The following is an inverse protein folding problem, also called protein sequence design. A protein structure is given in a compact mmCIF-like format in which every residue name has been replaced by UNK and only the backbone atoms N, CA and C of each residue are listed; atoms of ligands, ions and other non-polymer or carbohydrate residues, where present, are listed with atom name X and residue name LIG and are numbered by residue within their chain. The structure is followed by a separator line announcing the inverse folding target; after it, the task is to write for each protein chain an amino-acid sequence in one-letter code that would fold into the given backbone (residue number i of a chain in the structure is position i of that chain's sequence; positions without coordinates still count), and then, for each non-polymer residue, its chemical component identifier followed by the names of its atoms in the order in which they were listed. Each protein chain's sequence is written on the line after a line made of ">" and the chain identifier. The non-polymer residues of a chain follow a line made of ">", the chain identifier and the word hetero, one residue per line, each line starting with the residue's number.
data_IF_416957747122
#
_entry.id   IF_416957747122
#
_cell.length_a   1.000
_cell.length_b   1.000
_cell.length_c   1.000
_cell.angle_alpha   90.00
_cell.angle_beta   90.00
_cell.angle_gamma   90.00
#
_symmetry.space_group_name_H-M   'P 1'
#
loop_
_entity.id
_entity.type
_entity.pdbx_description
1 polymer ?
#
# COMPACT_ATOMS: atom_id res chain seq x y z
N UNK A 1 42.14 18.22 -27.59
CA UNK A 1 40.43 18.38 -28.51
C UNK A 1 40.52 17.24 -29.42
N UNK A 2 39.71 16.29 -29.09
CA UNK A 2 39.51 15.15 -29.92
C UNK A 2 37.97 15.08 -30.13
N UNK A 3 37.35 14.43 -31.50
CA UNK A 3 35.77 15.10 -31.92
C UNK A 3 34.85 13.56 -31.60
N UNK A 4 33.71 14.06 -31.09
CA UNK A 4 32.89 12.95 -31.04
C UNK A 4 32.14 12.24 -31.96
N UNK A 5 32.80 11.57 -32.89
CA UNK A 5 32.50 11.27 -34.13
C UNK A 5 33.15 9.69 -34.26
N UNK A 6 33.20 8.99 -33.42
CA UNK A 6 33.74 7.52 -33.21
C UNK A 6 33.49 6.70 -32.49
N UNK A 7 32.06 6.74 -31.79
CA UNK A 7 31.53 5.72 -31.05
C UNK A 7 29.85 5.22 -31.77
N UNK A 8 29.57 5.30 -32.79
CA UNK A 8 28.48 5.18 -33.82
C UNK A 8 28.61 3.75 -34.56
N UNK A 9 29.86 3.07 -34.46
CA UNK A 9 29.62 2.15 -35.86
C UNK A 9 30.01 0.59 -34.76
N UNK A 10 30.11 0.28 -33.11
CA UNK A 10 30.16 -0.41 -32.70
C UNK A 10 28.81 -1.54 -32.34
N UNK A 11 28.01 -0.84 -31.96
CA UNK A 11 26.99 -1.35 -31.56
C UNK A 11 26.09 -1.92 -32.94
N UNK A 12 25.95 -1.71 -34.24
CA UNK A 12 24.78 -2.61 -35.26
C UNK A 12 25.93 -4.17 -35.42
N UNK A 13 26.97 -4.01 -34.90
CA UNK A 13 27.42 -5.65 -35.38
C UNK A 13 26.76 -6.80 -34.49
N UNK A 14 26.35 -6.63 -33.37
CA UNK A 14 26.01 -6.94 -32.03
C UNK A 14 24.90 -7.96 -32.01
N UNK A 15 23.77 -7.62 -32.65
CA UNK A 15 22.45 -7.82 -32.70
C UNK A 15 21.94 -8.51 -33.89
N UNK A 16 23.55 -9.02 -34.72
CA UNK A 16 23.07 -9.84 -36.12
C UNK A 16 23.47 -11.29 -35.38
N UNK A 17 23.95 -11.91 -34.57
CA UNK A 17 24.30 -13.65 -33.72
C UNK A 17 23.33 -14.58 -32.71
N UNK A 18 22.21 -13.74 -32.49
CA UNK A 18 21.60 -14.72 -31.66
C UNK A 18 19.83 -15.38 -32.48
N UNK A 19 20.54 -16.32 -33.38
CA UNK A 19 18.82 -17.82 -33.75
C UNK A 19 18.01 -18.02 -32.80
N UNK A 20 16.97 -16.99 -32.57
CA UNK A 20 15.44 -17.66 -32.10
C UNK A 20 15.29 -19.40 -31.68
N UNK A 21 15.75 -19.73 -31.12
CA UNK A 21 15.34 -21.25 -30.43
C UNK A 21 13.95 -20.98 -29.97
N UNK A 22 12.72 -21.65 -30.08
CA UNK A 22 11.23 -21.65 -29.59
C UNK A 22 11.41 -23.12 -28.95
N UNK A 23 11.17 -22.65 -27.96
CA UNK A 23 10.90 -24.19 -26.96
C UNK A 23 9.74 -23.91 -26.00
N UNK A 24 8.38 -24.64 -26.23
CA UNK A 24 7.38 -25.01 -25.08
C UNK A 24 7.40 -25.13 -24.01
N UNK A 25 7.13 -24.58 -23.14
CA UNK A 25 6.73 -24.69 -21.21
C UNK A 25 5.91 -25.49 -20.89
N UNK A 26 5.48 -26.11 -19.95
CA UNK A 26 4.36 -26.80 -19.67
C UNK A 26 4.00 -26.30 -18.11
N UNK A 27 2.83 -25.71 -18.08
CA UNK A 27 2.13 -25.13 -17.56
C UNK A 27 2.31 -26.59 -15.92
N UNK A 28 2.89 -25.87 -15.19
CA UNK A 28 2.99 -26.60 -13.50
C UNK A 28 2.68 -25.39 -12.20
N UNK A 29 1.26 -25.98 -11.75
CA UNK A 29 0.61 -25.62 -10.01
C UNK A 29 1.34 -25.68 -9.04
N UNK A 30 1.58 -24.42 -8.66
CA UNK A 30 2.37 -24.45 -7.28
C UNK A 30 1.26 -24.13 -6.66
N UNK A 31 0.76 -25.03 -5.20
CA UNK A 31 0.35 -25.00 -4.21
C UNK A 31 1.20 -24.30 -3.27
N UNK A 32 0.91 -23.07 -2.28
CA UNK A 32 1.72 -22.33 -1.49
C UNK A 32 0.97 -23.08 0.15
N UNK A 33 2.17 -23.16 0.46
CA UNK A 33 1.81 -23.46 2.09
C UNK A 33 2.49 -22.95 3.29
N UNK A 34 1.64 -22.44 3.84
CA UNK A 34 1.84 -21.13 5.08
C UNK A 34 2.11 -22.10 5.99
N UNK A 35 3.57 -21.27 6.79
CA UNK A 35 4.22 -21.72 8.19
C UNK A 35 3.83 -20.20 8.78
N UNK A 36 3.74 -20.53 10.46
CA UNK A 36 3.18 -19.80 11.30
C UNK A 36 4.42 -18.88 11.61
N UNK A 37 3.87 -17.51 12.54
CA UNK A 37 4.75 -17.18 13.81
C UNK A 37 5.93 -16.59 13.25
N UNK A 38 5.79 -15.07 13.31
CA UNK A 38 7.24 -14.08 12.83
C UNK A 38 6.72 -12.60 12.89
N UNK A 39 7.34 -11.87 12.93
CA UNK A 39 6.84 -10.44 13.13
C UNK A 39 6.07 -9.93 11.90
N UNK A 40 5.03 -9.57 12.18
CA UNK A 40 4.46 -8.35 10.91
C UNK A 40 5.11 -8.72 9.44
N UNK A 41 4.71 -9.52 9.05
CA UNK A 41 4.49 -9.82 7.61
C UNK A 41 3.49 -8.43 6.65
N UNK A 42 4.01 -7.56 6.89
CA UNK A 42 2.83 -6.11 6.36
C UNK A 42 3.28 -6.21 4.84
N UNK A 43 2.75 -7.24 3.80
CA UNK A 43 2.25 -6.71 2.67
C UNK A 43 1.98 -5.25 1.71
N UNK A 44 2.78 -4.44 1.63
CA UNK A 44 2.81 -3.15 0.86
C UNK A 44 2.35 -3.76 -0.44
N UNK A 45 0.86 -3.66 -0.86
CA UNK A 45 0.28 -4.04 -1.54
C UNK A 45 0.51 -3.53 -3.42
N UNK A 46 1.11 -2.76 -3.85
CA UNK A 46 1.70 -2.52 -4.60
C UNK A 46 2.96 -2.70 -5.65
N UNK A 47 4.37 -3.23 -4.56
CA UNK A 47 5.11 -2.93 -5.15
C UNK A 47 5.84 -4.73 -5.04
N UNK A 48 5.55 -4.88 -3.87
CA UNK A 48 5.99 -6.53 -3.13
C UNK A 48 6.22 -7.45 -4.01
N UNK A 49 7.64 -7.42 -4.52
CA UNK A 49 7.23 -9.11 -5.26
C UNK A 49 8.03 -8.41 -7.09
N UNK A 50 7.99 -7.54 -7.48
CA UNK A 50 8.74 -7.10 -8.32
C UNK A 50 10.12 -7.01 -8.63
N UNK A 51 10.46 -7.85 -9.36
CA UNK A 51 12.45 -8.22 -9.46
C UNK A 51 12.88 -7.48 -10.74
N UNK A 52 14.04 -7.63 -11.39
CA UNK A 52 14.38 -7.38 -12.72
C UNK A 52 13.94 -8.61 -13.44
N UNK A 53 13.94 -7.71 -14.67
CA UNK A 53 13.79 -6.02 -15.35
C UNK A 53 12.66 -5.46 -14.94
N UNK A 54 12.98 -4.54 -14.34
CA UNK A 54 11.80 -3.37 -13.77
C UNK A 54 10.94 -3.42 -14.99
N UNK A 55 9.71 -2.84 -14.98
CA UNK A 55 8.77 -2.27 -16.37
C UNK A 55 8.69 -0.81 -15.63
N UNK A 56 7.84 0.30 -16.53
CA UNK A 56 7.37 1.16 -15.85
C UNK A 56 5.96 0.56 -15.84
N UNK A 57 4.95 0.77 -15.06
CA UNK A 57 3.51 0.07 -14.44
C UNK A 57 2.88 1.27 -15.60
N UNK A 58 1.66 0.91 -15.73
CA UNK A 58 0.95 2.12 -16.84
C UNK A 58 0.02 2.73 -15.53
N UNK A 59 0.13 4.23 -16.06
CA UNK A 59 -0.64 4.57 -15.55
C UNK A 59 -2.11 4.37 -15.00
N UNK A 60 -3.27 4.40 -14.09
CA UNK A 60 -4.59 4.01 -14.22
C UNK A 60 -5.72 4.94 -14.35
N UNK A 61 -5.35 5.93 -15.24
CA UNK A 61 -5.96 7.31 -15.66
C UNK A 61 -5.28 8.13 -16.49
N UNK A 62 -5.98 8.32 -17.55
CA UNK A 62 -5.43 9.12 -19.20
C UNK A 62 -4.69 10.36 -18.79
N UNK A 63 -3.76 11.14 -19.96
CA UNK A 63 -2.76 11.70 -19.20
C UNK A 63 -3.55 13.50 -18.81
N UNK A 64 -5.06 13.43 -19.24
CA UNK A 64 -5.47 14.69 -18.96
C UNK A 64 -6.04 14.89 -17.82
N UNK A 65 -6.55 13.31 -17.87
CA UNK A 65 -7.58 13.26 -16.04
C UNK A 65 -7.24 13.75 -14.64
N UNK A 66 -5.94 14.35 -14.41
CA UNK A 66 -5.66 15.26 -13.23
C UNK A 66 -5.63 16.83 -13.41
N UNK A 67 -5.95 17.09 -14.65
CA UNK A 67 -6.34 18.98 -14.92
C UNK A 67 -7.66 18.85 -14.14
N UNK A 68 -7.80 20.62 -13.80
CA UNK A 68 -6.53 21.38 -13.89
C UNK A 68 -5.28 21.16 -12.97
N UNK A 69 -5.31 19.98 -11.94
CA UNK A 69 -4.52 20.21 -10.65
C UNK A 69 -3.13 20.20 -11.33
N UNK A 70 -3.11 18.89 -11.84
CA UNK A 70 -1.54 18.69 -13.14
C UNK A 70 -1.80 18.74 -14.75
N UNK A 71 -1.04 18.90 -15.14
CA UNK A 71 -1.39 18.87 -16.48
C UNK A 71 -0.69 17.94 -17.17
N UNK A 72 -1.44 17.74 -18.75
CA UNK A 72 -0.81 16.64 -19.13
C UNK A 72 0.47 16.47 -19.38
N UNK A 73 0.81 17.55 -20.15
CA UNK A 73 2.37 18.18 -20.25
C UNK A 73 3.74 17.82 -18.96
N UNK A 74 3.07 18.24 -17.78
CA UNK A 74 3.83 17.83 -16.29
C UNK A 74 3.85 16.10 -16.67
N UNK A 75 2.37 15.19 -16.89
CA UNK A 75 2.56 13.70 -16.61
C UNK A 75 3.51 13.21 -17.63
N UNK A 76 3.76 14.01 -19.11
CA UNK A 76 4.33 13.64 -20.44
C UNK A 76 5.89 13.66 -20.02
N UNK A 77 6.43 14.41 -19.07
CA UNK A 77 7.65 14.51 -18.40
C UNK A 77 7.74 13.88 -17.32
N UNK A 78 6.88 13.75 -16.35
CA UNK A 78 7.23 13.11 -15.06
C UNK A 78 7.15 11.55 -15.06
N UNK A 79 6.15 11.04 -15.71
CA UNK A 79 5.80 9.96 -16.04
C UNK A 79 6.88 9.58 -17.23
N UNK A 80 6.28 10.13 -18.18
CA UNK A 80 7.07 9.42 -19.31
C UNK A 80 8.38 9.86 -19.55
N UNK A 81 9.21 10.63 -18.60
CA UNK A 81 10.03 11.09 -18.81
C UNK A 81 11.03 10.65 -17.62
N UNK A 82 11.10 10.90 -16.77
CA UNK A 82 11.61 10.78 -15.29
C UNK A 82 11.89 9.59 -14.66
N UNK A 83 10.05 9.50 -14.44
CA UNK A 83 10.12 7.81 -14.14
C UNK A 83 10.50 6.61 -15.22
N UNK A 84 10.21 7.33 -16.17
CA UNK A 84 10.73 5.89 -17.27
C UNK A 84 12.23 5.80 -17.07
N UNK A 85 12.67 7.05 -17.00
CA UNK A 85 14.34 6.97 -16.92
C UNK A 85 15.09 6.28 -15.46
N UNK A 86 14.15 6.36 -14.18
CA UNK A 86 15.00 6.08 -13.32
C UNK A 86 14.43 4.47 -13.82
N UNK A 87 13.25 4.00 -13.98
CA UNK A 87 13.02 2.65 -14.60
C UNK A 87 14.74 1.77 -15.36
N UNK A 88 15.20 2.47 -16.40
CA UNK A 88 16.19 1.84 -17.12
C UNK A 88 17.45 1.93 -16.45
N UNK A 89 17.56 3.07 -15.88
CA UNK A 89 18.95 3.38 -15.32
C UNK A 89 18.88 2.14 -14.46
N UNK A 90 18.08 2.18 -13.43
CA UNK A 90 17.97 0.93 -12.96
C UNK A 90 18.43 -0.47 -13.46
N UNK A 91 17.51 -0.90 -14.17
CA UNK A 91 17.76 -1.81 -14.98
C UNK A 91 19.18 -2.15 -15.51
N UNK A 92 19.81 -0.84 -15.83
CA UNK A 92 20.93 -0.87 -16.80
C UNK A 92 22.18 -1.20 -15.47
N UNK A 93 21.95 -0.55 -14.70
CA UNK A 93 22.76 -0.71 -12.91
C UNK A 93 22.88 -2.28 -12.31
N UNK A 94 21.95 -2.62 -12.68
CA UNK A 94 21.48 -4.00 -12.18
C UNK A 94 22.34 -5.34 -12.71
N UNK A 95 22.61 -5.11 -14.20
CA UNK A 95 23.57 -5.79 -15.21
C UNK A 95 24.92 -5.74 -15.12
N UNK A 96 25.01 -4.58 -13.99
CA UNK A 96 26.69 -4.27 -13.94
C UNK A 96 27.58 -5.24 -12.89
N UNK A 97 28.66 -6.23 -13.11
CA UNK A 97 29.00 -6.89 -12.65
C UNK A 97 29.43 -6.66 -10.69
N UNK A 98 29.69 -5.40 -10.39
CA UNK A 98 29.87 -5.15 -9.16
C UNK A 98 28.43 -4.91 -8.46
N UNK A 99 27.15 -4.74 -9.17
CA UNK A 99 25.57 -5.04 -8.86
C UNK A 99 25.04 -6.23 -8.78
N UNK A 100 25.81 -7.21 -8.91
CA UNK A 100 25.69 -8.45 -9.30
C UNK A 100 24.68 -9.20 -7.88
N UNK A 101 24.97 -8.54 -6.78
CA UNK A 101 24.02 -8.91 -5.71
C UNK A 101 22.55 -8.52 -5.44
N UNK A 102 22.55 -7.66 -5.98
CA UNK A 102 21.28 -6.72 -6.48
C UNK A 102 20.22 -7.72 -7.30
N UNK A 103 20.79 -8.10 -7.96
CA UNK A 103 19.70 -8.43 -8.84
C UNK A 103 18.87 -9.14 -9.24
N UNK A 104 18.92 -10.22 -8.23
CA UNK A 104 18.13 -10.99 -7.72
C UNK A 104 16.61 -10.42 -6.54
N UNK A 105 17.02 -9.43 -6.18
CA UNK A 105 16.29 -8.51 -5.18
C UNK A 105 15.23 -7.98 -5.71
N UNK A 106 13.73 -7.89 -4.65
CA UNK A 106 12.80 -7.09 -5.25
C UNK A 106 13.01 -6.07 -5.21
N UNK A 107 12.13 -5.00 -5.55
CA UNK A 107 12.25 -3.90 -5.20
C UNK A 107 12.25 -2.86 -3.68
N UNK A 108 11.41 -3.22 -3.23
CA UNK A 108 11.34 -3.20 -1.76
C UNK A 108 12.51 -3.00 -1.20
N UNK A 109 12.62 -5.09 -1.19
CA UNK A 109 14.48 -5.10 -0.75
C UNK A 109 15.55 -3.86 -1.47
N UNK A 110 15.61 -3.74 -2.56
CA UNK A 110 16.63 -2.68 -2.67
C UNK A 110 16.30 -1.78 -2.25
N UNK A 111 15.02 -1.13 -2.21
CA UNK A 111 14.79 0.02 -1.89
C UNK A 111 15.50 0.47 -0.31
N UNK A 112 15.26 -1.01 0.89
CA UNK A 112 15.61 -1.10 1.74
C UNK A 112 17.40 -1.46 2.15
N UNK A 113 17.99 -2.32 0.96
CA UNK A 113 18.76 -2.86 1.53
C UNK A 113 20.22 -2.16 0.69
N UNK A 114 19.97 -1.27 -0.70
CA UNK A 114 20.91 -0.55 -1.69
C UNK A 114 21.86 0.39 -1.07
N UNK A 115 22.72 0.64 -1.52
CA UNK A 115 23.34 1.80 -1.33
C UNK A 115 23.77 2.67 -2.12
N UNK A 116 24.09 3.83 -2.47
CA UNK A 116 24.47 4.83 -3.59
C UNK A 116 23.63 4.68 -4.44
N UNK A 117 24.13 5.05 -6.06
CA UNK A 117 23.29 5.27 -7.28
C UNK A 117 22.30 3.58 -7.15
N UNK A 118 22.32 2.63 -6.82
CA UNK A 118 21.27 1.51 -6.82
C UNK A 118 20.58 1.73 -5.79
N UNK A 119 20.69 2.86 -4.89
CA UNK A 119 19.27 3.03 -4.21
C UNK A 119 18.42 3.68 -4.61
N UNK A 120 19.06 5.23 -5.11
CA UNK A 120 18.90 6.35 -5.28
C UNK A 120 18.29 6.37 -6.65
N UNK A 121 18.02 5.09 -7.55
CA UNK A 121 17.33 4.25 -8.54
C UNK A 121 16.08 3.96 -8.37
N UNK A 122 16.29 3.15 -7.45
CA UNK A 122 15.53 1.96 -6.51
C UNK A 122 14.29 2.82 -6.15
N UNK A 123 14.45 3.48 -5.35
CA UNK A 123 13.84 4.29 -4.08
C UNK A 123 13.18 5.16 -5.25
N UNK A 124 14.10 6.00 -6.73
CA UNK A 124 12.92 6.72 -7.32
C UNK A 124 12.06 5.84 -8.37
N UNK A 125 12.32 4.40 -8.25
CA UNK A 125 11.45 3.67 -9.24
C UNK A 125 9.58 3.61 -8.18
N UNK A 126 10.56 3.50 -7.34
CA UNK A 126 9.31 2.96 -6.02
C UNK A 126 8.30 4.25 -5.89
N UNK A 127 8.96 5.53 -5.69
CA UNK A 127 8.82 6.73 -4.90
C UNK A 127 7.12 7.16 -6.17
N UNK A 128 7.95 6.88 -7.21
CA UNK A 128 6.68 7.32 -8.31
C UNK A 128 5.97 5.97 -8.38
N UNK A 129 6.27 5.17 -8.33
CA UNK A 129 4.96 3.86 -8.40
C UNK A 129 3.80 4.67 -7.66
N UNK A 130 4.43 4.44 -6.40
CA UNK A 130 3.60 4.73 -4.86
C UNK A 130 2.93 6.21 -5.34
N UNK A 131 3.43 7.38 -5.80
CA UNK A 131 2.80 8.49 -5.90
C UNK A 131 1.48 8.58 -6.93
N UNK A 132 1.97 8.13 -8.38
CA UNK A 132 0.99 7.92 -9.08
C UNK A 132 -0.27 7.01 -8.17
N UNK A 133 -0.19 6.06 -7.30
CA UNK A 133 -1.42 5.35 -7.08
C UNK A 133 -1.92 6.43 -5.75
N UNK A 134 -1.29 7.79 -4.81
CA UNK A 134 -1.67 8.40 -4.55
C UNK A 134 -2.22 9.51 -5.16
N UNK A 135 -2.80 9.25 -6.73
CA UNK A 135 -3.60 10.25 -7.39
C UNK A 135 -4.71 9.75 -8.17
N UNK A 136 -6.04 10.17 -7.99
CA UNK A 136 -7.49 10.05 -8.99
C UNK A 136 -8.09 11.09 -9.46
N UNK A 137 -8.19 11.08 -11.25
CA UNK A 137 -9.17 12.24 -11.17
C UNK A 137 -9.55 12.54 -10.84
N UNK A 138 -9.82 14.27 -10.33
CA UNK A 138 -10.90 14.89 -9.87
C UNK A 138 -11.20 16.51 -10.56
N UNK A 139 -11.66 16.27 -12.24
CA UNK A 139 -11.48 17.37 -13.17
C UNK A 139 -12.88 18.63 -12.41
N UNK A 140 -13.81 18.15 -11.37
CA UNK A 140 -14.60 19.37 -11.24
C UNK A 140 -14.37 20.08 -9.81
N UNK A 141 -12.64 20.04 -9.60
CA UNK A 141 -12.24 20.59 -8.76
C UNK A 141 -12.90 20.58 -6.72
N UNK A 142 -13.97 19.78 -6.91
CA UNK A 142 -14.69 19.62 -5.44
C UNK A 142 -13.41 19.20 -4.42
N UNK A 143 -13.90 19.76 -3.30
CA UNK A 143 -12.73 19.71 -2.07
C UNK A 143 -13.17 18.36 -2.01
N UNK A 144 -11.97 17.82 -1.38
CA UNK A 144 -11.39 16.10 -1.29
C UNK A 144 -11.08 15.86 0.23
N UNK A 145 -11.94 15.70 0.37
CA UNK A 145 -11.63 15.04 2.20
C UNK A 145 -11.55 13.55 2.26
N UNK A 146 -10.40 13.19 3.10
CA UNK A 146 -10.64 11.15 3.69
C UNK A 146 -11.70 10.77 3.91
N UNK A 147 -11.88 9.78 3.86
CA UNK A 147 -13.15 8.65 4.35
C UNK A 147 -12.65 7.97 4.89
N UNK A 148 -13.29 6.64 5.96
CA UNK A 148 -13.21 5.58 5.90
C UNK A 148 -11.64 5.79 7.34
N UNK A 149 -10.96 4.17 7.17
CA UNK A 149 -10.45 4.27 8.62
C UNK A 149 -9.12 5.44 8.68
N UNK A 150 -8.78 6.26 7.29
CA UNK A 150 -7.48 7.05 7.42
C UNK A 150 -7.91 8.44 8.41
N UNK A 151 -9.67 8.52 7.91
CA UNK A 151 -10.02 9.95 8.83
C UNK A 151 -10.11 9.67 9.82
N UNK A 152 -10.60 8.42 10.59
CA UNK A 152 -10.86 7.82 11.93
C UNK A 152 -9.09 8.60 12.80
N UNK A 153 -8.41 7.46 11.69
CA UNK A 153 -6.59 7.65 12.26
C UNK A 153 -6.22 9.33 12.37
N UNK A 154 -6.53 10.38 11.13
CA UNK A 154 -5.96 11.45 10.95
C UNK A 154 -6.50 12.16 12.43
N UNK A 155 -8.09 11.93 12.99
CA UNK A 155 -8.66 12.80 14.01
C UNK A 155 -8.16 12.47 14.73
N UNK A 156 -7.55 11.47 15.04
CA UNK A 156 -7.11 10.86 16.22
C UNK A 156 -5.80 11.37 16.76
N UNK A 157 -4.54 10.99 15.59
CA UNK A 157 -3.19 11.65 15.81
C UNK A 157 -3.04 13.12 15.47
N UNK A 158 -4.12 13.86 14.75
CA UNK A 158 -3.58 14.89 14.42
C UNK A 158 -4.61 15.80 15.21
N UNK A 159 -6.28 15.43 15.74
CA UNK A 159 -7.42 15.87 16.00
C UNK A 159 -7.88 16.71 14.99
N UNK A 160 -7.66 17.01 14.29
CA UNK A 160 -8.67 17.23 12.86
C UNK A 160 -8.24 16.89 11.23
N UNK A 161 -8.23 16.82 10.22
CA UNK A 161 -8.31 16.76 9.03
C UNK A 161 -7.40 18.59 8.54
N UNK A 162 -8.23 19.69 8.86
CA UNK A 162 -7.27 20.69 8.69
C UNK A 162 -5.99 20.92 9.33
N UNK A 163 -6.11 20.11 10.64
CA UNK A 163 -4.53 20.15 11.07
C UNK A 163 -3.15 19.59 10.50
N UNK A 164 -4.18 18.22 10.36
CA UNK A 164 -3.11 17.19 9.32
C UNK A 164 -3.01 18.23 8.06
N UNK A 165 -3.98 18.40 7.38
CA UNK A 165 -3.36 19.33 6.17
C UNK A 165 -2.56 19.91 6.07
N UNK A 166 -2.57 21.01 7.34
CA UNK A 166 -1.93 22.37 7.68
C UNK A 166 0.03 21.61 7.73
N UNK A 167 0.06 20.98 8.49
CA UNK A 167 1.36 20.28 9.04
C UNK A 167 1.95 19.27 7.47
N UNK A 168 1.18 19.00 7.23
CA UNK A 168 1.63 18.16 5.56
C UNK A 168 1.98 19.22 4.72
N UNK A 169 1.01 20.21 4.59
CA UNK A 169 1.31 21.07 3.50
C UNK A 169 2.79 22.06 3.82
N UNK A 170 3.04 22.14 5.36
CA UNK A 170 4.25 22.58 6.02
C UNK A 170 5.41 22.18 5.29
N UNK A 171 5.11 20.77 5.62
CA UNK A 171 6.27 20.02 5.41
C UNK A 171 6.44 19.94 3.62
N UNK A 172 5.42 20.07 3.28
CA UNK A 172 5.53 20.51 1.61
C UNK A 172 6.34 21.14 1.38
N UNK A 173 6.56 22.20 1.69
CA UNK A 173 6.12 23.58 1.25
C UNK A 173 7.85 24.14 1.74
N UNK A 174 7.83 24.07 2.87
CA UNK A 174 9.36 23.83 3.72
C UNK A 174 10.39 23.45 3.14
N UNK A 175 10.09 21.75 2.65
CA UNK A 175 11.14 20.77 2.71
C UNK A 175 12.23 21.62 1.61
N UNK A 176 13.31 22.25 1.84
CA UNK A 176 14.47 22.80 1.20
C UNK A 176 15.22 21.70 -0.31
N UNK A 177 15.26 22.11 -0.68
CA UNK A 177 15.79 20.86 -2.20
C UNK A 177 14.62 20.16 -2.70
N UNK A 178 15.53 19.27 -3.32
CA UNK A 178 14.34 17.96 -4.11
C UNK A 178 13.80 16.96 -2.66
N UNK A 179 13.02 16.16 -2.59
CA UNK A 179 12.64 15.08 -1.97
C UNK A 179 10.98 15.13 -1.75
N UNK A 180 10.60 13.97 -0.92
CA UNK A 180 9.40 13.73 -0.89
C UNK A 180 8.83 14.17 0.66
N UNK A 181 7.57 14.25 0.78
CA UNK A 181 6.60 14.59 2.19
C UNK A 181 5.79 13.00 1.93
N UNK A 182 5.31 12.37 3.54
CA UNK A 182 4.93 10.98 3.98
C UNK A 182 3.85 11.46 4.45
N UNK A 183 2.60 10.83 4.10
CA UNK A 183 2.12 10.10 5.65
C UNK A 183 2.76 8.66 5.79
N UNK A 184 2.40 8.53 6.62
CA UNK A 184 3.16 7.10 7.43
C UNK A 184 2.90 6.40 8.58
N UNK A 185 2.50 4.92 8.56
CA UNK A 185 2.00 4.50 10.02
C UNK A 185 3.40 4.03 10.62
N UNK A 186 3.59 4.85 11.52
CA UNK A 186 4.69 4.70 12.33
C UNK A 186 4.31 2.94 13.16
N UNK A 187 5.79 2.57 13.47
CA UNK A 187 5.90 1.32 14.44
C UNK A 187 5.83 1.52 15.77
N UNK A 188 5.41 2.49 16.06
CA UNK A 188 4.68 2.74 17.36
C UNK A 188 2.80 2.83 17.13
N UNK A 189 2.26 2.36 15.75
CA UNK A 189 1.11 2.74 15.78
C UNK A 189 0.21 4.26 15.43
N UNK A 190 0.81 5.21 15.27
CA UNK A 190 0.45 6.23 15.18
C UNK A 190 0.74 7.02 13.73
N UNK A 191 -0.18 7.37 13.34
CA UNK A 191 0.24 8.47 11.93
C UNK A 191 1.14 9.51 12.07
N UNK A 192 1.93 10.06 10.79
CA UNK A 192 3.33 10.65 11.05
C UNK A 192 3.10 11.57 10.09
N UNK A 193 3.94 12.50 9.66
CA UNK A 193 4.11 13.59 8.70
C UNK A 193 5.37 13.44 8.79
N UNK A 194 6.57 12.83 7.50
CA UNK A 194 7.72 12.80 7.58
C UNK A 194 8.37 12.93 6.34
N UNK A 195 9.50 13.88 5.87
CA UNK A 195 10.49 14.57 4.77
C UNK A 195 11.45 13.10 4.26
N UNK A 196 11.68 12.94 3.06
CA UNK A 196 12.57 12.40 2.94
C UNK A 196 13.46 13.38 1.72
N UNK A 197 14.44 13.76 1.97
CA UNK A 197 15.72 14.09 1.17
C UNK A 197 15.92 13.38 -0.37
N UNK A 198 15.91 14.29 -1.17
CA UNK A 198 16.26 13.53 -2.89
C UNK A 198 15.45 12.22 -3.01
N UNK A 199 15.55 10.77 -2.81
CA UNK A 199 15.16 9.98 -2.50
C UNK A 199 14.83 9.04 -1.76
N UNK A 200 15.25 9.26 -0.65
CA UNK A 200 14.69 8.63 1.34
C UNK A 200 13.13 8.23 1.14
N UNK A 201 13.15 7.44 1.68
CA UNK A 201 11.88 6.47 1.36
C UNK A 201 11.84 5.85 2.67
N UNK A 202 10.76 5.90 3.46
CA UNK A 202 10.24 5.63 4.92
C UNK A 202 10.55 3.92 4.98
N UNK A 203 10.21 3.05 4.10
CA UNK A 203 10.25 1.74 4.10
C UNK A 203 11.54 1.36 4.81
N UNK A 204 12.54 2.05 4.75
CA UNK A 204 14.12 1.92 5.58
C UNK A 204 14.16 2.35 7.19
N UNK A 205 12.83 2.80 7.82
CA UNK A 205 13.17 3.28 8.63
C UNK A 205 11.58 1.99 9.39
N UNK A 206 11.73 0.90 8.56
CA UNK A 206 9.94 0.26 9.15
C UNK A 206 8.92 0.66 9.47
N UNK A 207 8.61 2.10 8.65
CA UNK A 207 7.80 2.59 8.38
C UNK A 207 6.90 2.07 6.82
N UNK A 208 5.17 2.26 7.41
CA UNK A 208 4.75 2.04 6.24
C UNK A 208 3.87 3.01 5.23
N UNK A 209 4.48 3.29 4.39
CA UNK A 209 3.85 4.42 3.55
C UNK A 209 2.77 4.79 3.32
N UNK A 210 1.49 5.54 3.64
CA UNK A 210 0.61 5.28 3.01
C UNK A 210 -0.08 6.96 2.27
N UNK A 211 0.48 7.52 2.33
CA UNK A 211 0.55 9.04 1.18
C UNK A 211 2.16 9.74 0.81
N UNK A 212 2.31 10.17 -0.25
CA UNK A 212 3.26 11.05 -0.50
C UNK A 212 2.98 11.90 -1.74
N UNK A 213 3.92 13.52 -1.50
CA UNK A 213 3.68 14.46 -2.39
C UNK A 213 5.10 14.31 -2.96
N UNK A 214 5.41 14.32 -4.16
CA UNK A 214 6.79 14.94 -4.79
C UNK A 214 6.52 16.26 -5.00
N UNK A 215 7.43 16.54 -3.87
CA UNK A 215 8.40 18.29 -4.45
C UNK A 215 9.79 18.18 -4.91
N UNK A 216 9.86 17.24 -5.76
CA UNK A 216 11.19 18.24 -6.83
C UNK A 216 10.14 18.97 -7.76
N UNK A 217 11.42 19.45 -8.20
CA UNK A 217 10.62 20.75 -8.57
C UNK A 217 9.91 20.47 -10.07
N UNK A 218 10.34 19.41 -10.81
CA UNK A 218 9.74 18.56 -11.47
C UNK A 218 8.41 18.25 -11.55
N UNK A 219 7.75 17.98 -10.62
CA UNK A 219 6.50 17.58 -10.34
C UNK A 219 5.33 19.13 -10.37
N UNK A 220 6.53 20.14 -10.71
CA UNK A 220 5.28 21.43 -10.34
C UNK A 220 5.59 22.27 -11.17
N UNK A 221 6.95 22.09 -11.57
CA UNK A 221 7.39 23.98 -12.59
C UNK A 221 7.14 23.76 -13.75
N UNK A 222 6.69 23.02 -14.47
CA UNK A 222 5.60 22.98 -15.68
C UNK A 222 4.20 24.07 -15.59
N UNK A 223 3.37 23.43 -14.47
CA UNK A 223 2.28 24.03 -13.97
C UNK A 223 2.19 25.11 -13.24
N UNK A 224 3.37 25.32 -12.29
CA UNK A 224 3.53 26.23 -10.99
C UNK A 224 4.93 27.39 -11.35
N UNK A 225 5.59 27.01 -11.92
CA UNK A 225 7.17 27.29 -12.01
C UNK A 225 7.38 27.62 -10.08
N UNK A 226 8.23 28.62 -9.97
CA UNK A 226 8.64 28.34 -8.70
C UNK A 226 7.13 28.92 -7.41
N UNK A 227 5.92 28.21 -7.79
CA UNK A 227 4.99 28.09 -6.93
C UNK A 227 4.21 27.07 -6.35
N UNK A 228 5.58 26.76 -5.60
CA UNK A 228 5.23 25.24 -4.97
C UNK A 228 3.76 25.41 -4.24
N UNK A 229 3.10 26.12 -3.01
CA UNK A 229 2.31 26.18 -2.22
C UNK A 229 0.96 25.92 -2.87
N UNK A 230 1.24 26.81 -3.92
CA UNK A 230 0.05 26.39 -5.21
C UNK A 230 -0.06 25.15 -5.65
N UNK A 231 1.01 24.51 -5.91
CA UNK A 231 0.76 23.06 -6.20
C UNK A 231 0.55 22.23 -5.52
N UNK A 232 1.14 22.13 -4.17
CA UNK A 232 0.30 21.35 -2.88
C UNK A 232 -1.10 21.92 -2.84
N UNK A 233 -1.57 22.85 -3.03
CA UNK A 233 -2.82 23.14 -2.69
C UNK A 233 -3.84 22.23 -3.74
N UNK A 234 -3.25 22.21 -5.21
CA UNK A 234 -3.95 21.47 -5.86
C UNK A 234 -3.87 20.58 -6.27
N UNK A 235 -2.77 19.32 -5.33
CA UNK A 235 -2.50 18.13 -5.16
C UNK A 235 -3.25 17.76 -4.27
N UNK A 236 -3.80 18.32 -2.85
CA UNK A 236 -4.84 17.59 -1.86
C UNK A 236 -6.12 17.85 -2.76
N UNK A 237 -6.40 18.44 -3.91
CA UNK A 237 -7.29 18.49 -4.73
C UNK A 237 -7.56 16.43 -5.63
N UNK A 238 -6.50 15.97 -5.49
CA UNK A 238 -6.85 15.25 -6.42
C UNK A 238 -6.41 13.48 -5.54
N UNK A 239 -5.63 14.09 -4.19
CA UNK A 239 -5.42 12.50 -3.47
C UNK A 239 -6.57 11.45 -3.67
N UNK A 240 -6.23 10.37 -3.46
CA UNK A 240 -6.78 9.34 -3.51
C UNK A 240 -7.01 8.54 -2.05
N UNK A 241 -7.62 9.14 -1.29
CA UNK A 241 -8.10 8.49 -0.45
C UNK A 241 -8.47 6.69 -0.20
N UNK A 242 -8.38 6.46 -1.47
CA UNK A 242 -9.31 4.87 -1.47
C UNK A 242 -8.08 4.06 -1.28
N UNK A 243 -7.07 4.74 -1.91
CA UNK A 243 -5.47 4.13 -2.26
C UNK A 243 -4.82 3.84 -0.79
N UNK A 244 -5.25 5.30 -0.38
CA UNK A 244 -4.68 5.57 1.28
C UNK A 244 -5.25 4.84 2.64
N UNK A 245 -6.91 4.55 2.20
CA UNK A 245 -7.28 3.10 3.10
C UNK A 245 -6.33 1.94 2.98
N UNK A 246 -6.61 1.37 1.84
CA UNK A 246 -5.98 0.38 0.95
C UNK A 246 -4.32 -0.11 1.87
N UNK A 247 -3.64 0.81 1.98
CA UNK A 247 -2.22 0.62 2.49
C UNK A 247 -2.21 0.89 3.80
N UNK A 248 -3.82 1.17 4.49
CA UNK A 248 -4.00 1.12 5.89
C UNK A 248 -4.21 -0.29 6.32
N UNK A 249 -5.06 -1.50 5.45
CA UNK A 249 -5.76 -2.70 5.81
C UNK A 249 -4.74 -3.41 6.50
N UNK A 250 -3.75 -3.67 5.73
CA UNK A 250 -2.75 -5.17 6.20
C UNK A 250 -1.96 -4.67 7.59
N UNK A 251 -1.91 -3.22 7.70
CA UNK A 251 -1.26 -3.09 9.49
C UNK A 251 -1.87 -2.42 10.43
N UNK A 252 -3.33 -2.18 10.44
CA UNK A 252 -4.44 -1.89 11.29
C UNK A 252 -5.42 -2.91 11.44
N UNK A 253 -5.08 -3.81 12.40
CA UNK A 253 -6.72 -5.35 12.89
C UNK A 253 -7.74 -4.44 12.70
N UNK A 254 -8.34 -4.89 11.82
CA UNK A 254 -10.06 -4.22 11.59
C UNK A 254 -10.54 -3.71 12.86
N UNK A 255 -10.50 -2.76 12.71
CA UNK A 255 -11.32 -2.09 14.19
C UNK A 255 -12.60 -2.89 13.84
N UNK A 256 -13.17 -4.04 15.04
CA UNK A 256 -14.49 -4.39 14.96
C UNK A 256 -15.43 -3.19 14.87
N UNK A 257 -16.41 -3.19 13.91
CA UNK A 257 -17.16 -2.33 14.10
C UNK A 257 -17.70 -1.65 15.22
N UNK A 258 -17.97 -0.71 15.51
CA UNK A 258 -18.41 0.00 17.30
C UNK A 258 -19.71 -0.76 17.19
N UNK A 259 -20.17 -1.25 17.99
CA UNK A 259 -21.20 -2.20 18.42
C UNK A 259 -21.87 -0.64 18.44
N UNK A 260 -23.09 -0.76 17.38
CA UNK A 260 -24.41 0.26 17.19
C UNK A 260 -24.82 -0.17 19.02
N UNK A 261 -24.51 0.88 20.00
CA UNK A 261 -25.12 0.68 21.46
C UNK A 261 -26.73 1.25 21.35
N UNK A 262 -27.88 -0.32 20.70
CA UNK A 262 -29.56 0.18 20.27
C UNK A 262 -29.68 1.30 21.63
N UNK A 263 -30.32 2.09 20.39
CA UNK A 263 -30.84 3.62 21.11
C UNK A 263 -31.92 2.55 22.17
N UNK A 264 -31.96 3.14 23.10
CA UNK A 264 -33.16 2.06 24.52
C UNK A 264 -34.18 2.71 24.05
N UNK A 265 -34.71 1.27 23.13
CA UNK A 265 -36.12 1.20 23.23
C UNK A 265 -37.15 1.95 24.36
N UNK A 266 -37.99 2.62 24.27
CA UNK A 266 -39.01 2.71 25.32
C UNK A 266 -39.37 1.56 25.72
N UNK A 267 -39.56 1.33 27.14
CA UNK A 267 -40.10 0.02 27.60
C UNK A 267 -41.48 -0.42 26.67
N UNK A 268 -41.28 -1.80 26.83
CA UNK A 268 -42.43 -2.90 26.18
C UNK A 268 -43.35 -2.66 26.67
N UNK A 269 -44.56 -2.85 26.27
CA UNK A 269 -45.84 -3.19 26.66
C UNK A 269 -46.23 -4.27 27.24
N UNK A 270 -46.14 -4.35 28.77
CA UNK A 270 -46.31 -5.21 29.63
C UNK A 270 -46.86 -6.80 29.35
N UNK A 271 -47.61 -6.68 28.33
CA UNK A 271 -49.08 -7.47 27.51
C UNK A 271 -48.70 -8.21 26.23
N UNK A 272 -47.72 -8.08 25.46
CA UNK A 272 -46.89 -8.58 24.13
C UNK A 272 -47.24 -10.33 24.70
N UNK A 273 -46.99 -11.12 23.63
CA UNK A 273 -47.52 -12.70 24.20
C UNK A 273 -45.89 -13.01 23.59
N UNK A 274 -45.58 -13.90 24.35
CA UNK A 274 -44.00 -14.11 23.72
C UNK A 274 -44.00 -15.05 22.47
N UNK A 275 -43.58 -14.25 21.47
CA UNK A 275 -43.24 -15.11 19.82
C UNK A 275 -42.01 -15.76 19.80
N UNK A 276 -41.87 -16.68 18.96
CA UNK A 276 -40.70 -17.34 18.56
C UNK A 276 -39.97 -17.29 18.00
N UNK A 277 -38.81 -18.26 18.22
CA UNK A 277 -37.43 -18.56 16.97
C UNK A 277 -36.58 -17.86 15.96
N UNK A 278 -36.41 -16.42 15.97
CA UNK A 278 -35.52 -15.82 15.32
C UNK A 278 -34.47 -15.66 15.24
N UNK A 279 -34.46 -15.37 16.95
CA UNK A 279 -33.10 -15.01 17.17
C UNK A 279 -31.66 -16.21 17.70
N UNK A 280 -32.38 -17.32 18.51
CA UNK A 280 -31.35 -18.20 18.36
C UNK A 280 -31.26 -19.29 17.05
N UNK A 281 -31.70 -19.06 16.23
CA UNK A 281 -31.73 -19.61 14.97
C UNK A 281 -30.55 -19.08 14.02
N UNK A 282 -30.76 -17.57 14.49
CA UNK A 282 -29.37 -16.56 13.79
C UNK A 282 -28.14 -16.82 14.64
N UNK A 283 -28.29 -17.07 15.88
CA UNK A 283 -27.25 -17.06 16.35
C UNK A 283 -26.66 -19.31 15.94
N UNK A 284 -27.19 -19.98 15.79
CA UNK A 284 -27.19 -21.04 15.13
C UNK A 284 -26.44 -21.07 13.80
N UNK A 285 -26.67 -20.39 13.30
CA UNK A 285 -26.10 -20.49 11.94
C UNK A 285 -25.17 -19.84 11.69
N UNK A 286 -25.16 -18.35 12.43
CA UNK A 286 -23.37 -17.84 12.52
C UNK A 286 -22.08 -18.70 13.69
N UNK A 287 -22.58 -19.51 14.17
CA UNK A 287 -21.81 -20.76 15.14
C UNK A 287 -21.66 -21.80 14.07
N UNK A 288 -22.37 -22.38 13.43
CA UNK A 288 -22.26 -23.38 12.10
C UNK A 288 -21.62 -22.91 11.39
N UNK A 289 -21.01 -21.58 10.68
CA UNK A 289 -20.70 -21.25 9.95
C UNK A 289 -19.14 -21.09 10.57
N UNK A 290 -19.34 -20.69 11.93
CA UNK A 290 -17.60 -20.52 12.56
C UNK A 290 -17.15 -21.63 12.89
N UNK A 291 -17.84 -22.63 12.57
CA UNK A 291 -16.79 -24.36 13.24
C UNK A 291 -17.08 -24.95 12.01
N UNK A 292 -17.60 -25.11 10.84
CA UNK A 292 -17.26 -25.59 9.59
C UNK A 292 -15.95 -25.15 8.94
N UNK A 293 -15.11 -24.08 9.24
CA UNK A 293 -14.41 -23.73 9.33
C UNK A 293 -13.05 -24.09 9.44
N UNK A 294 -13.39 -24.75 10.48
CA UNK A 294 -11.82 -25.43 11.36
C UNK A 294 -11.96 -27.02 11.38
N UNK A 295 -12.97 -27.65 10.18
CA UNK A 295 -12.65 -28.93 9.74
C UNK A 295 -12.51 -29.27 8.38
N UNK A 296 -11.48 -28.64 8.63
CA UNK A 296 -10.83 -29.64 7.15
C UNK A 296 -9.54 -31.04 7.10
N UNK A 297 -9.35 -32.09 7.02
CA UNK A 297 -8.89 -33.20 7.38
C UNK A 297 -7.29 -33.29 7.31
N UNK A 298 -6.57 -32.78 8.35
CA UNK A 298 -5.13 -33.47 8.54
C UNK A 298 -4.97 -33.89 9.98
N UNK A 299 -5.33 -34.65 10.14
CA UNK A 299 -5.10 -35.60 11.53
C UNK A 299 -5.82 -37.09 11.37
N UNK A 300 -4.94 -37.38 10.34
CA UNK A 300 -5.50 -39.36 10.15
C UNK A 300 -4.55 -40.13 10.56
N UNK A 301 -3.12 -40.00 11.61
CA UNK A 301 -2.62 -40.85 11.97
C UNK A 301 -1.61 -40.56 13.42
N UNK A 302 -2.38 -41.16 14.10
CA UNK A 302 -2.28 -41.34 15.64
C UNK A 302 -3.55 -41.81 16.23
N UNK A 303 -3.68 -42.89 16.46
CA UNK A 303 -4.43 -43.69 17.07
C UNK A 303 -4.83 -43.53 18.62
N UNK A 304 -5.66 -42.48 18.80
CA UNK A 304 -6.84 -42.79 20.80
C UNK A 304 -8.03 -41.86 20.11
N UNK A 305 -9.14 -42.32 21.11
CA UNK A 305 -10.11 -42.56 20.84
C UNK A 305 -10.88 -41.36 21.16
N UNK A 306 -11.95 -40.68 20.01
CA UNK A 306 -12.62 -39.38 19.84
C UNK A 306 -13.47 -38.58 20.91
N UNK A 307 -13.50 -39.31 21.99
CA UNK A 307 -14.87 -38.95 23.09
C UNK A 307 -14.54 -37.83 24.29
N UNK A 308 -13.67 -37.11 24.19
CA UNK A 308 -12.73 -36.55 25.12
C UNK A 308 -12.58 -34.85 25.09
N UNK A 309 -12.51 -34.86 23.61
CA UNK A 309 -12.45 -33.03 23.22
C UNK A 309 -13.72 -32.35 23.11
N UNK A 310 -14.88 -32.77 23.06
CA UNK A 310 -16.29 -32.58 23.02
C UNK A 310 -16.58 -32.10 24.31
N UNK A 311 -16.59 -32.39 24.98
CA UNK A 311 -17.04 -32.47 26.59
C UNK A 311 -16.05 -31.62 27.62
N UNK A 312 -15.04 -31.04 27.28
CA UNK A 312 -14.16 -29.96 27.67
C UNK A 312 -15.09 -28.45 27.36
N UNK A 313 -15.08 -28.11 26.34
CA UNK A 313 -15.54 -26.83 25.37
C UNK A 313 -16.95 -26.75 25.89
N UNK A 314 -18.18 -27.31 26.30
CA UNK A 314 -19.46 -27.43 26.58
C UNK A 314 -19.59 -27.17 27.99
N UNK A 315 -18.46 -27.39 29.21
CA UNK A 315 -18.80 -27.14 30.30
C UNK A 315 -18.12 -25.98 30.73
N UNK A 316 -17.12 -25.06 30.06
CA UNK A 316 -16.70 -23.92 30.23
C UNK A 316 -18.13 -22.98 30.05
N UNK A 317 -18.82 -23.06 28.24
CA UNK A 317 -19.98 -22.17 28.15
C UNK A 317 -21.10 -22.29 29.14
N UNK A 318 -21.46 -23.14 29.82
CA UNK A 318 -22.74 -23.06 30.56
C UNK A 318 -22.45 -22.77 31.58
N UNK A 319 -21.28 -22.76 31.98
CA UNK A 319 -21.09 -21.94 33.48
C UNK A 319 -20.78 -20.25 33.01
N UNK A 320 -20.57 -19.90 32.07
CA UNK A 320 -20.75 -18.32 31.68
C UNK A 320 -22.08 -18.02 31.70
N UNK A 321 -22.75 -18.67 31.39
CA UNK A 321 -24.75 -18.64 31.00
C UNK A 321 -25.17 -18.47 32.21
N UNK A 322 -24.73 -19.07 33.46
CA UNK A 322 -25.32 -19.38 34.91
C UNK A 322 -24.83 -18.74 35.79
N UNK A 323 -24.13 -17.03 35.69
CA UNK A 323 -23.62 -16.74 36.22
C UNK A 323 -24.36 -14.50 35.91
N UNK A 324 -25.56 -14.56 35.78
CA UNK A 324 -26.44 -13.49 35.28
C UNK A 324 -27.20 -13.65 35.41
N UNK A 325 -27.86 -14.11 36.96
CA UNK A 325 -28.47 -14.00 38.22
C UNK A 325 -27.94 -14.44 39.45
N UNK A 326 -27.64 -13.09 39.87
CA UNK A 326 -27.09 -13.47 41.61
C UNK A 326 -26.63 -11.78 41.70
#
# INVERSE_FOLDING_TARGET
>A
MLSPLFLITAGLWYLRQRGINKSRGRAGTFAAAATNGGPLNVALLATSGLKAPFQLPPLAWDKEALAPHISAETLEYHYGKHHLAYVNNLNDLLELPENAKWKDKTLDELVVEATGVVFDQAAQVWNHNFYWGCLKPNPEGQDNAPTGLVKDLIERDFGSFDAFKDEFSAACVGHFGSGWVWLVYGVDGKLKVTQGHDAVNPLRDGQVPLLTCDVWEHAYYVDRRNARPAYVEAWWRIVDWTFVNTNLTPVVPAMAPKEHTPQRQPPADPNAAPGNSSAQEALAEYFGKYISRFSSPVVADAGLPYADALTCCSLTLLLAIGGLRG
#
